data_IF_302838444484
#
_entry.id   IF_302838444484
#
_cell.length_a   1.000
_cell.length_b   1.000
_cell.length_c   1.000
_cell.angle_alpha   90.00
_cell.angle_beta   90.00
_cell.angle_gamma   90.00
#
_symmetry.space_group_name_H-M   'P 1'
#
loop_
_entity.id
_entity.type
_entity.pdbx_description
1 polymer ?
#
# COMPACT_ATOMS: atom_id res chain seq x y z
N UNK A 1 16.73 11.00 -10.55
CA UNK A 1 15.81 10.04 -10.04
C UNK A 1 15.64 10.50 -8.81
N UNK A 2 14.13 11.20 -8.17
CA UNK A 2 13.81 12.25 -6.92
C UNK A 2 13.24 11.14 -6.25
N UNK A 3 13.80 11.23 -5.30
CA UNK A 3 13.99 10.10 -3.68
C UNK A 3 12.71 11.01 -3.34
N UNK A 4 11.72 10.13 -3.54
CA UNK A 4 10.46 10.47 -3.12
C UNK A 4 10.08 9.00 -1.58
N UNK A 5 9.72 9.79 -0.78
CA UNK A 5 9.05 9.09 0.55
C UNK A 5 7.90 9.06 0.49
N UNK A 6 7.45 7.98 0.05
CA UNK A 6 5.78 7.04 0.55
C UNK A 6 5.44 6.93 1.74
N UNK A 7 4.54 8.07 2.35
CA UNK A 7 4.13 8.34 3.46
C UNK A 7 2.33 7.39 3.65
N UNK A 8 1.84 7.74 2.45
CA UNK A 8 0.60 6.88 2.91
C UNK A 8 0.20 7.04 1.85
N UNK A 9 -0.59 5.32 1.59
CA UNK A 9 -1.71 4.86 0.46
C UNK A 9 -2.88 4.49 0.81
N UNK A 10 -3.85 5.31 -0.06
CA UNK A 10 -5.45 4.60 -0.13
C UNK A 10 -5.31 3.73 -0.56
N UNK A 11 -6.12 2.66 0.07
CA UNK A 11 -6.49 1.23 0.09
C UNK A 11 -8.19 0.88 0.45
N UNK A 12 -8.39 0.54 -1.14
CA UNK A 12 -10.06 -0.20 -0.93
C UNK A 12 -9.69 -1.56 0.67
N UNK A 13 -10.56 -1.50 1.64
CA UNK A 13 -10.10 -2.53 2.58
C UNK A 13 -10.91 -3.88 2.42
N UNK A 14 -11.57 -3.63 1.07
CA UNK A 14 -12.25 -5.30 0.59
C UNK A 14 -11.24 -6.16 0.58
N UNK A 15 -11.91 -7.66 0.88
CA UNK A 15 -11.21 -9.40 1.28
C UNK A 15 -10.06 -9.30 0.00
N UNK A 16 -10.08 -8.97 -1.17
CA UNK A 16 -9.36 -8.90 -2.14
C UNK A 16 -7.80 -8.59 -2.20
N UNK A 17 -7.43 -7.28 -0.85
CA UNK A 17 -6.34 -6.32 -1.23
C UNK A 17 -5.35 -7.02 -0.96
N UNK A 18 -5.32 -8.61 0.09
CA UNK A 18 -4.38 -9.49 0.46
C UNK A 18 -3.53 -10.01 -0.94
N UNK A 19 -4.95 -10.30 -1.94
CA UNK A 19 -4.07 -11.23 -2.92
C UNK A 19 -3.71 -10.56 -4.16
N UNK A 20 -4.30 -9.46 -4.22
CA UNK A 20 -4.31 -8.07 -5.37
C UNK A 20 -3.37 -7.55 -5.30
N UNK A 21 -2.56 -6.87 -4.46
CA UNK A 21 -1.53 -5.97 -4.12
C UNK A 21 -0.67 -6.28 -3.16
N UNK A 22 -0.31 -7.99 -2.83
CA UNK A 22 0.71 -8.08 -1.52
C UNK A 22 1.74 -7.76 -2.39
N UNK A 23 2.40 -8.30 -3.43
CA UNK A 23 3.23 -8.46 -4.16
C UNK A 23 3.76 -6.89 -4.89
N UNK A 24 3.02 -6.09 -5.10
CA UNK A 24 3.04 -4.82 -5.11
C UNK A 24 3.45 -3.98 -3.89
N UNK A 25 2.55 -4.13 -2.89
CA UNK A 25 3.32 -3.14 -1.40
C UNK A 25 4.41 -4.07 -1.31
N UNK A 26 5.09 -5.09 -1.36
CA UNK A 26 6.37 -5.25 -0.89
C UNK A 26 7.05 -4.82 -2.27
N UNK A 27 6.94 -5.18 -3.26
CA UNK A 27 7.99 -4.19 -4.09
C UNK A 27 8.36 -3.23 -3.54
N UNK A 28 7.32 -2.17 -3.01
CA UNK A 28 6.97 -0.98 -2.87
C UNK A 28 7.92 -0.36 -1.27
N UNK A 29 8.06 -1.61 -0.92
CA UNK A 29 8.44 -1.72 0.60
C UNK A 29 7.29 -1.26 1.55
N UNK A 30 5.94 -1.00 1.60
CA UNK A 30 5.24 -0.54 2.17
C UNK A 30 4.45 -1.29 3.19
N UNK A 31 4.23 -0.70 4.49
CA UNK A 31 3.79 -1.49 5.66
C UNK A 31 2.70 -1.26 6.09
N UNK A 32 1.94 -1.94 6.56
CA UNK A 32 0.65 -1.88 7.08
C UNK A 32 0.34 -0.18 7.55
N UNK A 33 1.25 0.61 8.59
CA UNK A 33 1.13 1.20 8.78
C UNK A 33 1.68 2.71 7.55
N UNK A 34 2.00 2.04 6.67
CA UNK A 34 1.31 2.55 4.86
C UNK A 34 -0.26 3.22 4.67
N UNK A 35 -0.69 1.69 4.69
CA UNK A 35 -2.18 1.78 4.34
C UNK A 35 -3.11 1.96 5.17
N UNK A 36 -3.66 3.26 4.63
CA UNK A 36 -4.83 3.83 4.74
C UNK A 36 -6.47 3.43 4.34
N UNK A 37 -7.44 2.99 4.93
CA UNK A 37 -8.44 2.46 4.39
C UNK A 37 -8.98 3.61 3.80
N UNK A 38 -9.58 3.81 2.34
CA UNK A 38 -10.79 4.56 1.96
C UNK A 38 -11.69 4.43 1.75
N UNK A 39 -12.15 5.52 3.34
CA UNK A 39 -13.49 5.92 3.83
C UNK A 39 -14.18 7.06 2.75
#
# INVERSE_FOLDING_TARGET
>A
MANYEVRRVLIDPGSSVDIMYARTCETLQLTERNLTPYV
#
